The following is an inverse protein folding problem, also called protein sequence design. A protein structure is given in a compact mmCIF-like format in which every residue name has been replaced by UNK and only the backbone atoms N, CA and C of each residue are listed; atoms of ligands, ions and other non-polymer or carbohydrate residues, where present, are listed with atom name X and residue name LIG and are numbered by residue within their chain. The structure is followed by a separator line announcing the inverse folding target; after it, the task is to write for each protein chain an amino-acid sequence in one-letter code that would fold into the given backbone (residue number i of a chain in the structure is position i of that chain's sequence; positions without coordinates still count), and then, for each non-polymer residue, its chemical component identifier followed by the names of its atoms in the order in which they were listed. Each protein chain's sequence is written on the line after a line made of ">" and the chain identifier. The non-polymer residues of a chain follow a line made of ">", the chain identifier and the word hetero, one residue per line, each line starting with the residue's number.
data_IF_184588362566
#
_entry.id   IF_184588362566
#
_cell.length_a   1.000
_cell.length_b   1.000
_cell.length_c   1.000
_cell.angle_alpha   90.00
_cell.angle_beta   90.00
_cell.angle_gamma   90.00
#
_symmetry.space_group_name_H-M   'P 1'
#
loop_
_entity.id
_entity.type
_entity.pdbx_description
1 polymer ?
#
# COMPACT_ATOMS: atom_id res chain seq x y z
N UNK A 1 21.66 10.50 5.73
CA UNK A 1 20.49 11.44 5.34
C UNK A 1 19.23 11.37 5.76
N UNK A 2 18.83 10.15 6.24
CA UNK A 2 17.43 9.42 7.05
C UNK A 2 16.41 10.81 8.03
N UNK A 3 18.02 11.20 8.66
CA UNK A 3 17.29 12.31 10.06
C UNK A 3 17.12 13.44 9.43
N UNK A 4 17.60 13.91 7.96
CA UNK A 4 17.17 14.99 7.70
C UNK A 4 15.98 14.94 7.12
N UNK A 5 15.19 14.23 7.04
CA UNK A 5 13.48 14.35 6.30
C UNK A 5 12.55 14.35 7.56
N UNK A 6 13.35 13.85 9.05
CA UNK A 6 12.13 14.10 10.19
C UNK A 6 12.54 15.68 10.35
N UNK A 7 13.81 16.06 9.83
CA UNK A 7 14.25 17.76 10.49
C UNK A 7 13.73 19.00 9.47
N UNK A 8 13.05 18.87 8.59
CA UNK A 8 12.71 19.56 7.61
C UNK A 8 11.00 20.16 8.12
N UNK A 9 10.80 20.80 8.45
CA UNK A 9 8.95 20.88 9.27
C UNK A 9 7.98 21.71 8.15
N UNK A 10 8.61 22.07 6.81
CA UNK A 10 8.14 22.68 5.70
C UNK A 10 7.96 22.05 4.80
N UNK A 11 8.31 20.36 5.26
CA UNK A 11 7.95 19.74 3.90
C UNK A 11 6.96 18.58 4.35
N UNK A 12 6.51 18.25 3.31
CA UNK A 12 5.69 16.71 3.07
C UNK A 12 6.45 15.86 2.99
N UNK A 13 6.88 14.67 3.58
CA UNK A 13 7.48 13.35 3.71
C UNK A 13 6.52 12.31 3.19
N UNK A 14 6.50 11.80 2.48
CA UNK A 14 6.82 10.16 2.23
C UNK A 14 7.51 9.07 2.04
N UNK A 15 7.38 8.04 3.06
CA UNK A 15 8.40 7.04 3.10
C UNK A 15 7.45 5.77 2.46
N UNK A 16 8.10 5.12 1.22
CA UNK A 16 7.79 3.61 0.51
C UNK A 16 8.82 2.71 1.68
N UNK A 17 8.21 2.15 2.17
CA UNK A 17 8.69 0.97 3.22
C UNK A 17 8.07 -0.32 2.67
N UNK A 18 9.10 -0.89 2.40
CA UNK A 18 8.91 -2.18 2.25
C UNK A 18 8.47 -3.35 2.77
N UNK A 19 7.05 -3.81 2.78
CA UNK A 19 6.42 -5.09 3.69
C UNK A 19 7.14 -6.15 4.22
N UNK A 20 8.32 -6.00 4.07
CA UNK A 20 9.53 -6.86 4.78
C UNK A 20 10.21 -6.96 6.02
N UNK A 21 10.45 -7.66 7.25
CA UNK A 21 11.21 -7.39 8.16
C UNK A 21 12.30 -6.23 8.02
N UNK A 22 13.22 -6.25 6.82
CA UNK A 22 14.03 -5.63 6.53
C UNK A 22 13.79 -4.25 6.60
N UNK A 23 12.42 -3.43 5.90
CA UNK A 23 11.40 -2.59 5.70
C UNK A 23 11.23 -1.52 7.24
N UNK A 24 10.96 -3.03 8.34
CA UNK A 24 9.88 -2.41 9.43
C UNK A 24 11.31 -2.42 10.21
N UNK A 25 12.22 -2.76 10.47
CA UNK A 25 13.53 -2.85 11.17
C UNK A 25 14.47 -1.20 10.89
N UNK A 26 13.98 -1.08 9.41
CA UNK A 26 14.97 0.44 9.17
C UNK A 26 13.97 1.55 9.57
N UNK A 27 12.41 1.14 9.53
CA UNK A 27 11.27 2.64 9.88
C UNK A 27 11.82 2.46 11.31
N UNK A 28 12.32 1.13 12.05
CA UNK A 28 12.23 1.61 13.58
C UNK A 28 13.34 2.44 14.38
N UNK A 29 14.46 2.78 13.43
CA UNK A 29 15.06 3.72 13.64
C UNK A 29 14.71 5.22 13.56
N UNK A 30 13.27 5.49 12.41
CA UNK A 30 12.93 6.58 12.58
C UNK A 30 11.88 6.91 13.69
N UNK A 31 11.60 5.75 14.20
CA UNK A 31 10.29 5.73 14.99
C UNK A 31 10.53 6.55 16.38
N UNK A 32 11.11 7.18 17.22
CA UNK A 32 11.28 7.77 18.30
C UNK A 32 11.23 8.93 17.58
N UNK A 33 11.99 9.57 16.42
CA UNK A 33 11.51 11.04 16.04
C UNK A 33 10.21 11.51 15.76
N UNK A 34 9.32 9.94 14.82
CA UNK A 34 8.13 10.21 14.47
C UNK A 34 7.16 10.36 15.53
N UNK A 35 7.22 9.32 16.55
CA UNK A 35 6.50 9.20 17.76
C UNK A 35 6.30 10.63 18.48
N UNK A 36 7.65 11.31 18.39
CA UNK A 36 8.01 12.51 19.19
C UNK A 36 7.37 13.86 18.20
N UNK A 37 7.06 13.78 17.09
CA UNK A 37 6.50 15.12 16.14
C UNK A 37 4.74 14.92 15.98
N UNK A 38 4.38 13.43 16.46
CA UNK A 38 2.73 12.75 16.47
C UNK A 38 2.03 13.56 15.30
N UNK A 39 3.04 13.72 14.01
CA UNK A 39 1.58 14.20 12.82
C UNK A 39 2.90 13.13 11.95
N UNK A 40 1.93 11.83 11.37
CA UNK A 40 2.30 11.04 10.86
C UNK A 40 0.97 10.12 10.72
N UNK A 41 1.06 9.73 9.28
CA UNK A 41 -0.02 8.65 8.43
C UNK A 41 0.74 7.22 8.49
N UNK A 42 1.08 5.78 8.76
CA UNK A 42 1.23 4.91 8.33
C UNK A 42 0.35 4.17 7.90
N UNK A 43 0.26 3.72 6.37
CA UNK A 43 -0.66 3.83 5.65
C UNK A 43 -0.56 1.95 5.74
N UNK A 44 -1.49 0.79 5.85
CA UNK A 44 -0.85 -0.55 5.37
C UNK A 44 -1.48 -0.93 3.49
N UNK A 45 -0.39 -0.54 2.98
CA UNK A 45 -1.06 -0.98 1.51
C UNK A 45 -1.16 -2.52 1.21
N UNK A 46 -2.26 -2.80 0.55
CA UNK A 46 -2.28 -4.43 0.48
C UNK A 46 -3.15 -4.81 -0.90
N UNK A 47 -2.17 -5.75 -1.17
CA UNK A 47 -2.59 -6.56 -2.06
C UNK A 47 -3.04 -7.79 -1.95
N UNK A 48 -4.76 -8.03 -1.98
CA UNK A 48 -5.05 -9.53 -1.90
C UNK A 48 -4.69 -10.58 -3.20
N UNK A 49 -3.79 -10.34 -4.35
CA UNK A 49 -3.59 -11.41 -4.94
C UNK A 49 -2.33 -11.52 -4.79
N UNK A 50 -1.25 -10.98 -3.61
CA UNK A 50 -0.26 -11.24 -3.23
C UNK A 50 -0.27 -12.61 -2.18
N UNK A 51 0.53 -13.91 -2.11
CA UNK A 51 0.83 -14.68 -1.13
C UNK A 51 1.06 -14.27 0.03
N UNK A 52 0.28 -15.00 1.23
CA UNK A 52 0.76 -14.04 2.79
C UNK A 52 -0.30 -13.51 2.83
N UNK A 53 -1.20 -12.68 1.74
CA UNK A 53 -1.96 -11.07 2.22
C UNK A 53 -2.98 -11.58 1.65
N UNK A 54 -3.73 -12.95 1.60
CA UNK A 54 -5.01 -13.30 0.22
C UNK A 54 -6.51 -13.07 1.38
N UNK A 55 -6.12 -13.02 2.48
CA UNK A 55 -7.54 -13.32 3.54
C UNK A 55 -7.20 -12.01 4.36
N UNK A 56 -8.56 -11.11 5.10
CA UNK A 56 -8.14 -10.75 6.03
C UNK A 56 -7.01 -10.56 7.37
N UNK A 57 -7.38 -11.89 7.51
CA UNK A 57 -6.16 -12.61 8.72
C UNK A 57 -5.23 -12.87 8.71
N UNK A 58 -4.95 -12.62 7.36
CA UNK A 58 -3.42 -13.30 6.56
C UNK A 58 -2.49 -11.26 6.79
N UNK A 59 -3.95 -10.43 6.39
CA UNK A 59 -3.23 -9.35 6.39
C UNK A 59 -2.95 -8.48 7.75
N UNK A 60 -3.99 -8.98 8.54
CA UNK A 60 -4.00 -8.53 9.79
C UNK A 60 -2.70 -9.61 10.70
N UNK A 61 -2.24 -10.23 10.34
CA UNK A 61 -0.53 -10.81 11.11
C UNK A 61 0.02 -10.41 10.55
N UNK A 62 0.29 -10.19 9.13
CA UNK A 62 1.50 -8.95 8.78
C UNK A 62 1.63 -7.77 9.19
N UNK A 63 0.21 -7.22 9.03
CA UNK A 63 0.40 -5.79 9.65
C UNK A 63 1.05 -5.85 11.45
N UNK A 64 0.77 -6.63 11.85
CA UNK A 64 1.21 -7.17 13.55
C UNK A 64 2.64 -7.34 13.56
N UNK A 65 3.00 -7.88 12.67
CA UNK A 65 4.74 -8.42 12.05
C UNK A 65 5.09 -6.97 12.20
N UNK A 66 4.38 -6.14 11.43
CA UNK A 66 5.29 -4.89 10.86
C UNK A 66 5.28 -4.08 12.06
N UNK A 67 4.25 -3.74 12.90
CA UNK A 67 3.70 -3.07 13.67
C UNK A 67 5.31 -3.57 14.95
N UNK A 68 5.26 -4.43 15.42
CA UNK A 68 6.15 -5.12 16.41
C UNK A 68 7.53 -4.85 15.88
N UNK A 69 7.84 -4.90 14.66
CA UNK A 69 9.31 -5.00 14.30
C UNK A 69 9.40 -3.32 13.96
N UNK A 70 8.65 -2.55 13.54
CA UNK A 70 8.64 -1.14 13.34
C UNK A 70 8.47 0.18 14.54
N UNK A 71 7.53 -0.19 15.43
CA UNK A 71 7.36 0.24 16.32
C UNK A 71 6.20 1.48 16.21
N UNK A 72 5.65 1.21 15.22
CA UNK A 72 4.63 2.30 14.62
C UNK A 72 3.26 1.54 14.66
N UNK A 73 2.35 2.50 14.92
CA UNK A 73 1.08 1.57 14.89
C UNK A 73 0.38 1.97 13.49
N UNK A 74 -0.23 1.26 12.37
CA UNK A 74 -1.00 1.90 11.49
C UNK A 74 -1.72 2.68 12.21
N UNK A 75 -2.22 3.60 10.82
CA UNK A 75 -3.56 4.61 10.75
C UNK A 75 -4.46 4.48 9.85
N UNK A 76 -4.23 3.83 8.94
CA UNK A 76 -5.19 3.25 8.17
C UNK A 76 -5.06 2.02 6.89
N UNK A 77 -5.62 1.67 6.17
CA UNK A 77 -5.53 0.82 5.10
C UNK A 77 -5.97 1.51 3.94
N UNK A 78 -4.84 0.77 2.57
CA UNK A 78 -5.21 1.33 1.72
C UNK A 78 -5.01 -0.08 0.67
N UNK A 79 -6.52 -0.47 -0.21
CA UNK A 79 -6.58 -1.61 -0.85
C UNK A 79 -5.64 -0.92 -2.28
N UNK A 80 -4.69 -1.55 -2.24
CA UNK A 80 -3.93 -1.52 -3.72
C UNK A 80 -3.79 -3.36 -4.97
N UNK A 81 -5.23 -3.89 -4.32
CA UNK A 81 -5.16 -5.51 -5.14
C UNK A 81 -5.23 -5.06 -6.40
N UNK A 82 -4.34 -5.56 -6.83
CA UNK A 82 -4.40 -6.24 -8.44
C UNK A 82 -3.51 -6.48 -9.03
N UNK A 83 -3.61 -7.51 -10.22
CA UNK A 83 -2.90 -8.43 -11.27
C UNK A 83 -2.20 -7.92 -12.40
N UNK A 84 -1.64 -6.52 -11.89
CA UNK A 84 -1.35 -5.43 -13.31
C UNK A 84 -2.61 -5.36 -14.25
N UNK A 85 -2.06 -5.33 -15.31
CA UNK A 85 -2.64 -4.91 -16.73
C UNK A 85 -3.94 -5.64 -16.79
N UNK A 86 -4.16 -6.77 -16.31
CA UNK A 86 -5.57 -7.33 -16.55
C UNK A 86 -6.66 -7.06 -15.62
N UNK A 87 -6.19 -6.46 -14.41
CA UNK A 87 -6.95 -6.20 -13.75
C UNK A 87 -8.35 -5.62 -13.92
N UNK A 88 -9.55 -6.03 -13.40
CA UNK A 88 -10.94 -5.66 -13.82
C UNK A 88 -11.44 -4.85 -12.39
N UNK A 89 -12.68 -3.91 -12.72
CA UNK A 89 -13.10 -3.84 -11.51
C UNK A 89 -13.52 -4.85 -10.72
N UNK A 90 -14.10 -5.92 -11.18
CA UNK A 90 -14.28 -6.97 -10.21
C UNK A 90 -13.59 -7.53 -9.65
N UNK A 91 -12.45 -7.49 -9.88
CA UNK A 91 -11.23 -8.41 -8.98
C UNK A 91 -11.45 -6.91 -7.96
N UNK A 92 -11.26 -6.05 -7.98
CA UNK A 92 -10.96 -4.92 -7.00
C UNK A 92 -12.14 -5.02 -5.40
N UNK A 93 -13.57 -5.06 -6.59
CA UNK A 93 -14.70 -5.39 -5.84
C UNK A 93 -14.70 -6.45 -4.47
N UNK A 94 -14.06 -7.68 -5.84
CA UNK A 94 -14.13 -8.60 -5.04
C UNK A 94 -12.59 -8.87 -3.87
N UNK A 95 -11.86 -7.89 -4.03
CA UNK A 95 -10.71 -7.83 -2.92
C UNK A 95 -11.36 -6.66 -1.70
N UNK A 96 -12.43 -5.90 -2.01
CA UNK A 96 -12.64 -4.63 -1.19
C UNK A 96 -13.43 -5.79 -0.36
N UNK A 97 -14.16 -6.72 -0.06
CA UNK A 97 -14.73 -7.58 0.85
C UNK A 97 -13.85 -8.11 1.70
N UNK A 98 -12.77 -8.39 1.77
CA UNK A 98 -11.25 -8.71 2.23
C UNK A 98 -11.00 -7.29 3.18
N UNK A 99 -10.82 -6.38 2.56
CA UNK A 99 -10.25 -5.18 3.06
C UNK A 99 -11.61 -4.83 3.85
N UNK A 100 -12.66 -4.71 3.86
CA UNK A 100 -13.60 -4.47 4.76
C UNK A 100 -13.65 -5.09 5.87
N UNK A 101 -13.67 -6.30 6.12
CA UNK A 101 -13.08 -7.47 7.12
C UNK A 101 -11.96 -6.86 7.93
N UNK A 102 -10.79 -6.34 7.04
CA UNK A 102 -9.58 -6.09 7.94
C UNK A 102 -10.04 -5.20 8.27
N UNK A 103 -10.73 -3.76 7.91
CA UNK A 103 -11.12 -2.89 8.90
C UNK A 103 -11.64 -3.12 10.21
N UNK A 104 -12.55 -4.13 9.91
CA UNK A 104 -13.14 -4.82 10.87
C UNK A 104 -12.62 -4.98 12.19
N UNK A 105 -11.81 -6.11 11.40
CA UNK A 105 -10.60 -7.18 12.39
C UNK A 105 -9.62 -6.17 13.33
N UNK A 106 -9.29 -5.18 12.53
CA UNK A 106 -8.24 -4.07 12.69
C UNK A 106 -8.81 -3.12 13.94
N UNK A 107 -10.12 -2.40 13.44
CA UNK A 107 -10.20 -1.55 13.98
C UNK A 107 -9.96 0.15 13.23
N UNK A 108 -9.09 -0.11 12.10
CA UNK A 108 -8.46 1.06 11.08
C UNK A 108 -9.60 1.44 9.87
N UNK A 109 -9.69 2.37 9.56
CA UNK A 109 -10.29 2.96 8.25
C UNK A 109 -10.00 2.75 7.14
N UNK A 110 -10.65 2.41 6.10
CA UNK A 110 -9.87 2.39 4.90
C UNK A 110 -10.22 3.49 4.12
N UNK A 111 -8.60 3.99 4.21
CA UNK A 111 -8.50 5.35 3.42
C UNK A 111 -8.80 5.63 1.76
N UNK A 112 -8.34 4.54 1.34
CA UNK A 112 -8.50 4.62 -0.28
C UNK A 112 -8.68 2.80 -0.71
N UNK A 113 -8.96 3.10 -2.36
CA UNK A 113 -8.81 2.33 -2.83
C UNK A 113 -7.90 2.58 -4.11
N UNK A 114 -6.81 1.76 -4.51
CA UNK A 114 -6.27 2.45 -5.62
C UNK A 114 -6.72 1.69 -7.20
N UNK A 115 -6.29 2.18 -7.64
CA UNK A 115 -6.50 1.27 -9.46
C UNK A 115 -6.18 2.04 -10.99
N UNK A 116 -5.72 1.66 -11.58
CA UNK A 116 -5.27 2.17 -13.14
C UNK A 116 -6.65 3.12 -13.75
N UNK A 117 -6.70 3.97 -14.30
CA UNK A 117 -7.21 5.11 -14.49
C UNK A 117 -8.56 4.47 -15.06
N UNK A 118 -8.24 3.95 -15.98
CA UNK A 118 -9.31 3.03 -16.15
C UNK A 118 -10.33 2.13 -16.28
N UNK A 119 -9.96 1.28 -14.89
CA UNK A 119 -10.36 0.71 -13.75
C UNK A 119 -11.20 1.70 -12.91
N UNK A 120 -10.62 2.73 -12.49
CA UNK A 120 -10.73 3.76 -11.57
C UNK A 120 -12.31 4.35 -11.44
N UNK A 121 -12.68 4.79 -13.21
CA UNK A 121 -13.76 5.10 -13.35
C UNK A 121 -14.76 4.15 -13.47
N UNK A 122 -14.67 2.96 -13.78
CA UNK A 122 -16.06 1.92 -13.72
C UNK A 122 -16.33 2.17 -11.79
N UNK A 123 -15.24 2.29 -10.68
CA UNK A 123 -15.46 2.01 -9.27
C UNK A 123 -15.83 2.81 -9.06
N UNK A 124 -16.61 4.00 -9.78
CA UNK A 124 -17.77 5.52 -9.05
C UNK A 124 -18.71 4.94 -8.36
N UNK A 125 -18.91 5.71 -7.38
CA UNK A 125 -19.92 6.03 -6.40
C UNK A 125 -20.22 5.27 -4.97
N UNK A 126 -19.27 4.94 -4.36
CA UNK A 126 -18.57 4.29 -3.23
C UNK A 126 -18.50 5.29 -2.33
N UNK A 127 -18.72 5.42 -0.89
CA UNK A 127 -18.44 5.94 0.10
C UNK A 127 -16.91 6.23 0.50
N UNK A 128 -16.41 4.98 0.19
CA UNK A 128 -14.39 5.06 0.16
C UNK A 128 -13.94 5.79 -1.33
N UNK A 129 -13.25 7.14 -1.35
CA UNK A 129 -12.52 7.16 -2.39
C UNK A 129 -12.00 6.69 -3.44
N UNK A 130 -11.98 6.35 -4.34
CA UNK A 130 -10.62 5.66 -5.53
C UNK A 130 -9.95 6.77 -5.54
N UNK A 131 -8.44 6.09 -6.08
CA UNK A 131 -7.22 7.18 -6.11
C UNK A 131 -6.75 6.64 -7.48
N UNK A 132 -7.17 7.29 -8.73
CA UNK A 132 -6.40 6.25 -9.97
C UNK A 132 -4.89 6.58 -10.23
N UNK A 133 -4.70 5.27 -10.32
CA UNK A 133 -2.77 5.24 -10.63
C UNK A 133 -2.79 5.65 -12.16
N UNK A 134 -1.84 5.80 -12.38
CA UNK A 134 -0.99 5.87 -14.10
C UNK A 134 -0.21 5.14 -14.23
N UNK A 135 -0.50 3.79 -14.56
CA UNK A 135 0.90 2.57 -14.48
C UNK A 135 2.09 3.03 -15.33
N UNK A 136 3.03 2.97 -14.69
CA UNK A 136 4.25 3.51 -15.23
C UNK A 136 4.49 2.42 -16.52
N UNK A 137 4.58 2.65 -18.21
CA UNK A 137 5.22 2.27 -19.44
C UNK A 137 6.05 0.95 -18.50
N UNK A 138 6.05 -0.03 -18.87
CA UNK A 138 6.93 -1.02 -18.97
C UNK A 138 8.44 -0.80 -18.84
N UNK A 139 9.18 -0.73 -17.82
CA UNK A 139 10.95 -0.20 -18.51
C UNK A 139 11.21 -0.92 -19.36
N UNK A 140 11.16 -2.26 -19.22
CA UNK A 140 11.11 -3.63 -20.11
C UNK A 140 10.91 -3.61 -21.37
N UNK A 141 9.61 -2.83 -21.51
CA UNK A 141 9.25 -2.57 -22.93
C UNK A 141 10.16 -2.37 -23.77
N UNK A 142 11.36 -2.86 -23.95
CA UNK A 142 12.74 -2.17 -24.61
C UNK A 142 12.43 -2.57 -25.71
N UNK A 143 11.61 -1.45 -27.03
CA UNK A 143 11.80 -1.77 -28.23
C UNK A 143 13.05 -2.27 -28.94
N UNK A 144 13.02 -3.97 -29.26
CA UNK A 144 13.98 -4.30 -29.11
C UNK A 144 14.04 -6.15 -28.78
N UNK A 145 13.24 -6.21 -28.25
CA UNK A 145 13.30 -8.20 -27.95
C UNK A 145 12.76 -8.63 -29.25
N UNK A 146 11.78 -8.16 -29.94
CA UNK A 146 11.61 -8.74 -30.98
C UNK A 146 12.57 -9.09 -32.30
N UNK A 147 13.72 -8.70 -32.28
CA UNK A 147 14.82 -8.99 -32.89
C UNK A 147 15.28 -10.35 -32.73
N UNK A 148 14.85 -10.68 -31.86
CA UNK A 148 15.56 -11.88 -30.99
C UNK A 148 14.99 -13.13 -31.07
N UNK A 149 13.74 -13.15 -32.31
CA UNK A 149 12.78 -14.26 -32.45
C UNK A 149 12.77 -14.23 -33.92
N UNK A 150 14.08 -13.97 -34.53
CA UNK A 150 14.24 -14.72 -35.71
C UNK A 150 15.44 -15.89 -36.03
#
# INVERSE_FOLDING_TARGET
>A
ELYRVTAEKDKHVVLDIGGDDSGAVALGRLTPDILKENDFDMLFVENLYRPLTRTAEECLAVMREIEAAGGLPFTGIVNNSNIGWDTTPGDIEAAYKETKRLSELSGLPIAAITAEEKVAGALTGGEIPVFPLRLQSKYFDIKGIEKWQK
#
